data_IF_986255162224
#
_entry.id   IF_986255162224
#
_cell.length_a   1.000
_cell.length_b   1.000
_cell.length_c   1.000
_cell.angle_alpha   90.00
_cell.angle_beta   90.00
_cell.angle_gamma   90.00
#
_symmetry.space_group_name_H-M   'P 1'
#
loop_
_entity.id
_entity.type
_entity.pdbx_description
1 polymer ?
#
# COMPACT_ATOMS: atom_id res chain seq x y z
N UNK A 1 10.22 -14.26 -16.11
CA UNK A 1 9.87 -14.15 -14.70
C UNK A 1 9.70 -15.80 -13.98
N UNK A 2 9.66 -15.80 -12.65
CA UNK A 2 9.14 -16.84 -11.97
C UNK A 2 7.61 -17.08 -12.33
N UNK A 3 7.80 -19.04 -12.79
CA UNK A 3 6.51 -19.83 -12.77
C UNK A 3 6.06 -19.65 -11.52
N UNK A 4 5.81 -18.38 -10.47
CA UNK A 4 5.02 -18.83 -9.63
C UNK A 4 3.20 -18.95 -9.44
N UNK A 5 2.96 -19.75 -8.47
CA UNK A 5 0.75 -19.87 -8.42
C UNK A 5 0.65 -19.45 -7.10
N UNK A 6 -0.42 -18.40 -7.20
CA UNK A 6 -0.93 -17.77 -6.16
C UNK A 6 -2.25 -18.13 -6.18
N UNK A 7 -3.18 -18.72 -4.97
CA UNK A 7 -4.37 -19.11 -5.13
C UNK A 7 -4.98 -17.30 -5.29
N UNK A 8 -6.87 -17.65 -5.43
CA UNK A 8 -7.20 -16.50 -5.66
C UNK A 8 -7.19 -15.77 -3.13
N UNK A 9 -7.03 -16.80 -2.62
CA UNK A 9 -7.09 -15.89 -0.80
C UNK A 9 -6.02 -15.63 -0.82
N UNK A 10 -4.86 -16.00 -1.44
CA UNK A 10 -3.48 -15.66 -0.81
C UNK A 10 -3.71 -14.38 -1.59
N UNK A 11 -3.86 -14.17 -3.15
CA UNK A 11 -3.70 -12.40 -3.65
C UNK A 11 -4.86 -11.45 -3.14
N UNK A 12 -5.95 -12.31 -2.71
CA UNK A 12 -6.85 -11.66 -1.37
C UNK A 12 -5.90 -11.17 -0.45
N UNK A 13 -5.57 -12.27 0.35
CA UNK A 13 -4.87 -11.60 1.46
C UNK A 13 -4.13 -10.37 1.16
N UNK A 14 -3.31 -10.68 0.36
CA UNK A 14 -2.11 -9.62 -0.15
C UNK A 14 -2.45 -8.83 -0.14
N UNK A 15 -3.37 -8.36 -0.96
CA UNK A 15 -4.41 -7.59 -1.16
C UNK A 15 -4.87 -6.43 0.04
N UNK A 16 -5.30 -7.19 0.83
CA UNK A 16 -5.52 -6.40 2.44
C UNK A 16 -4.32 -6.11 3.24
N UNK A 17 -3.38 -7.02 3.06
CA UNK A 17 -2.17 -6.93 3.88
C UNK A 17 -1.05 -5.27 2.92
N UNK A 18 -1.65 -5.18 2.13
CA UNK A 18 -0.34 -4.35 1.40
C UNK A 18 -1.54 -2.98 1.59
N UNK A 19 -2.87 -2.88 0.85
CA UNK A 19 -3.24 -1.40 1.62
C UNK A 19 -3.82 -1.09 2.67
N UNK A 20 -3.67 -2.29 3.83
CA UNK A 20 -3.71 -1.82 5.42
C UNK A 20 -2.53 -0.99 5.66
N UNK A 21 -1.41 -1.47 5.11
CA UNK A 21 0.50 -1.30 5.16
C UNK A 21 0.06 -0.20 6.55
N UNK A 22 0.73 0.74 5.19
CA UNK A 22 1.25 2.33 6.16
C UNK A 22 -0.04 3.13 6.26
N UNK A 23 -1.00 3.18 5.68
CA UNK A 23 -2.68 3.10 5.58
C UNK A 23 -3.50 3.69 7.11
N UNK A 24 -3.11 2.39 8.06
CA UNK A 24 -3.26 2.31 8.93
C UNK A 24 -2.36 3.32 9.84
N UNK A 25 -1.14 3.26 9.76
CA UNK A 25 0.04 3.59 10.38
C UNK A 25 -0.45 5.15 10.60
N UNK A 26 -0.39 6.52 9.36
CA UNK A 26 -0.24 7.26 9.34
C UNK A 26 -1.58 8.68 9.50
N UNK A 27 -2.52 7.85 9.98
CA UNK A 27 -3.59 9.00 10.05
C UNK A 27 -4.49 9.59 8.75
N UNK A 28 -4.32 8.64 7.86
CA UNK A 28 -5.21 9.14 6.65
C UNK A 28 -6.26 10.13 6.82
N UNK A 29 -6.39 11.02 5.79
CA UNK A 29 -7.25 12.29 5.83
C UNK A 29 -7.00 13.39 7.02
N UNK A 30 -6.16 12.98 8.07
CA UNK A 30 -6.61 13.86 8.96
C UNK A 30 -6.92 15.21 9.05
N UNK A 31 -6.47 15.65 8.22
CA UNK A 31 -6.69 17.60 7.49
C UNK A 31 -8.30 17.99 7.62
N UNK A 32 -9.11 16.37 7.06
CA UNK A 32 -10.53 17.19 7.30
C UNK A 32 -10.80 16.66 8.43
N UNK A 33 -10.65 16.18 9.89
CA UNK A 33 -10.54 16.67 11.29
C UNK A 33 -11.55 15.05 11.25
N UNK A 34 -12.89 15.04 11.55
CA UNK A 34 -14.24 14.00 11.94
C UNK A 34 -14.55 13.72 10.76
N UNK A 35 -13.94 14.41 9.22
CA UNK A 35 -14.64 13.81 8.29
C UNK A 35 -13.95 12.69 7.85
N UNK A 36 -12.46 12.53 8.15
CA UNK A 36 -10.76 11.74 8.11
C UNK A 36 -12.00 9.97 7.02
N UNK A 37 -12.92 9.63 8.02
CA UNK A 37 -13.63 8.25 7.61
C UNK A 37 -14.38 8.61 6.21
N UNK A 38 -14.82 9.46 6.06
CA UNK A 38 -15.60 9.84 4.88
C UNK A 38 -14.59 10.15 3.35
N UNK A 39 -13.88 10.52 4.33
CA UNK A 39 -12.45 10.84 2.99
C UNK A 39 -12.01 9.31 2.55
N UNK A 40 -11.88 8.93 3.35
CA UNK A 40 -11.62 7.48 3.31
C UNK A 40 -12.21 6.50 2.29
N UNK A 41 -13.64 6.72 2.37
CA UNK A 41 -14.51 5.76 1.93
C UNK A 41 -14.52 6.48 0.28
N UNK A 42 -14.87 7.42 0.43
CA UNK A 42 -14.36 8.33 -0.94
C UNK A 42 -13.15 7.59 -1.25
N UNK A 43 -11.70 7.88 -1.02
CA UNK A 43 -11.12 7.38 -1.42
C UNK A 43 -10.72 6.13 -2.33
N UNK A 44 -11.89 4.76 -1.17
CA UNK A 44 -12.05 3.52 -1.96
C UNK A 44 -12.46 3.51 -2.78
N UNK A 45 -13.67 4.36 -3.10
CA UNK A 45 -14.58 4.65 -4.01
C UNK A 45 -14.17 5.04 -5.45
N UNK A 46 -13.20 5.72 -5.31
CA UNK A 46 -12.33 5.87 -6.50
C UNK A 46 -11.19 5.51 -6.46
N UNK A 47 -10.70 4.92 -5.50
CA UNK A 47 -9.52 3.61 -5.86
C UNK A 47 -10.34 2.25 -6.53
N UNK A 48 -11.57 2.65 -6.52
CA UNK A 48 -12.10 0.94 -7.20
C UNK A 48 -12.19 1.51 -8.45
N UNK A 49 -12.82 2.68 -9.03
CA UNK A 49 -12.80 3.20 -10.57
C UNK A 49 -11.33 3.34 -10.90
N UNK A 50 -10.22 3.44 -10.55
CA UNK A 50 -8.75 3.59 -11.28
C UNK A 50 -8.53 2.37 -10.67
N UNK A 51 -9.03 1.01 -10.33
CA UNK A 51 -8.07 -0.40 -10.54
C UNK A 51 -8.97 -1.04 -11.25
N UNK A 52 -10.41 -0.47 -12.00
CA UNK A 52 -11.05 -1.11 -13.37
C UNK A 52 -10.05 -0.73 -14.36
N UNK A 53 -9.59 0.40 -14.60
CA UNK A 53 -8.54 1.11 -15.79
C UNK A 53 -7.28 -0.76 -15.62
N UNK A 54 -6.62 -0.66 -14.44
CA UNK A 54 -6.00 -1.91 -13.93
C UNK A 54 -6.47 -3.67 -14.50
N UNK A 55 -7.62 -3.27 -14.45
CA UNK A 55 -8.46 -4.89 -14.41
C UNK A 55 -8.75 -4.96 -15.91
N UNK A 56 -9.00 -3.74 -16.83
CA UNK A 56 -9.09 -3.71 -18.01
C UNK A 56 -8.01 -4.22 -19.01
N UNK A 57 -7.22 -3.52 -18.34
CA UNK A 57 -5.49 -3.54 -18.98
C UNK A 57 -5.34 -5.25 -19.06
N UNK A 58 -4.74 -5.91 -17.87
CA UNK A 58 -5.08 -7.12 -17.26
C UNK A 58 -6.02 -8.50 -18.30
N UNK A 59 -6.99 -7.56 -18.57
CA UNK A 59 -7.84 -8.66 -19.59
C UNK A 59 -7.35 -8.60 -20.59
N UNK A 60 -6.69 -7.46 -21.36
CA UNK A 60 -6.23 -7.04 -22.81
C UNK A 60 -4.90 -8.44 -22.60
N UNK A 61 -4.14 -8.00 -21.60
CA UNK A 61 -2.71 -8.98 -20.83
C UNK A 61 -2.73 -9.44 -20.19
N UNK A 62 -3.35 -11.03 -19.77
CA UNK A 62 -3.44 -11.63 -18.54
C UNK A 62 -2.01 -12.31 -18.20
N UNK A 63 -1.30 -13.20 -19.09
CA UNK A 63 -0.54 -13.56 -19.01
C UNK A 63 1.26 -12.60 -18.46
N UNK A 64 0.48 -11.10 -18.99
CA UNK A 64 1.82 -10.38 -18.88
C UNK A 64 2.14 -9.60 -18.14
N UNK A 65 3.24 -9.11 -17.35
CA UNK A 65 3.05 -8.33 -15.97
C UNK A 65 3.18 -7.24 -16.99
N UNK A 66 2.98 -5.87 -16.57
CA UNK A 66 2.96 -4.16 -16.48
C UNK A 66 4.53 -4.01 -17.76
N UNK A 67 5.17 -4.11 -17.52
CA UNK A 67 7.13 -4.43 -17.91
C UNK A 67 6.96 -4.84 -19.34
N UNK A 68 6.29 -5.89 -19.46
CA UNK A 68 5.91 -6.99 -21.13
C UNK A 68 4.42 -5.63 -21.37
N UNK A 69 3.45 -5.82 -20.98
CA UNK A 69 2.82 -5.49 -21.72
C UNK A 69 2.58 -3.91 -22.46
N UNK A 70 3.58 -3.52 -21.66
CA UNK A 70 3.93 -1.94 -22.38
C UNK A 70 4.57 -1.92 -23.33
N UNK A 71 5.70 -3.20 -23.42
CA UNK A 71 6.22 -3.10 -24.71
C UNK A 71 5.19 -3.70 -25.77
N UNK A 72 4.36 -4.26 -25.28
CA UNK A 72 3.05 -5.05 -26.74
C UNK A 72 2.48 -3.63 -26.97
N UNK A 73 2.09 -2.63 -26.37
CA UNK A 73 1.06 -1.55 -26.44
C UNK A 73 1.44 -0.59 -27.19
N UNK A 74 2.80 0.26 -26.61
CA UNK A 74 3.35 1.64 -27.26
C UNK A 74 4.47 0.81 -28.06
N UNK A 75 5.15 -0.24 -28.19
CA UNK A 75 6.26 -0.54 -29.08
C UNK A 75 7.40 -0.96 -28.29
N UNK A 76 8.58 -2.26 -28.38
CA UNK A 76 9.75 -2.34 -27.71
C UNK A 76 10.66 -1.36 -26.86
N UNK A 77 11.01 -0.27 -27.65
CA UNK A 77 11.52 1.08 -27.19
C UNK A 77 10.76 2.18 -25.98
N UNK A 78 9.81 2.68 -26.27
CA UNK A 78 8.72 3.46 -25.65
C UNK A 78 8.84 2.74 -24.37
N UNK A 79 8.13 1.24 -24.65
CA UNK A 79 7.43 0.40 -23.64
C UNK A 79 8.97 0.29 -22.73
N UNK A 80 9.62 -0.13 -22.84
CA UNK A 80 11.15 -0.30 -22.08
C UNK A 80 11.49 0.60 -20.74
N UNK A 81 11.47 2.03 -21.63
CA UNK A 81 11.48 3.56 -20.85
C UNK A 81 10.31 3.83 -20.16
N UNK A 82 9.00 3.34 -20.37
CA UNK A 82 7.96 3.47 -19.33
C UNK A 82 8.55 2.52 -18.15
N UNK A 83 8.47 1.09 -19.29
CA UNK A 83 8.12 -0.08 -17.81
C UNK A 83 9.86 0.74 -16.60
N UNK A 84 10.83 1.02 -17.34
CA UNK A 84 11.77 1.26 -16.22
C UNK A 84 11.69 2.30 -15.25
N UNK A 85 10.51 3.36 -15.85
CA UNK A 85 9.89 4.33 -14.81
C UNK A 85 9.28 3.86 -14.01
N UNK A 86 8.32 3.04 -14.25
CA UNK A 86 7.81 1.91 -13.29
C UNK A 86 8.31 1.49 -12.08
N UNK A 87 9.82 0.63 -12.77
CA UNK A 87 10.75 0.30 -11.72
C UNK A 87 11.36 1.30 -10.88
N UNK A 88 11.47 2.44 -11.28
CA UNK A 88 12.18 3.64 -10.32
C UNK A 88 10.83 4.19 -9.20
N UNK A 89 9.47 4.33 -9.89
CA UNK A 89 8.62 4.49 -9.38
C UNK A 89 8.67 3.26 -8.04
N UNK A 90 8.46 2.26 -8.53
CA UNK A 90 8.25 0.83 -7.20
C UNK A 90 9.35 1.26 -6.22
N UNK A 91 10.46 1.40 -6.25
CA UNK A 91 11.49 1.24 -5.83
C UNK A 91 11.81 2.64 -4.73
N UNK A 92 11.11 3.95 -5.46
CA UNK A 92 10.77 4.93 -4.37
C UNK A 92 9.82 4.99 -3.67
N UNK A 93 8.69 4.27 -3.50
CA UNK A 93 7.59 3.63 -3.08
C UNK A 93 7.68 2.77 -1.71
N UNK A 94 8.75 1.42 -2.36
CA UNK A 94 9.00 0.75 -1.03
C UNK A 94 10.25 1.30 -0.14
N UNK A 95 11.04 2.43 -0.78
CA UNK A 95 11.46 3.06 0.11
C UNK A 95 10.92 4.46 0.97
N UNK A 96 10.08 5.16 0.91
CA UNK A 96 9.52 5.62 1.19
C UNK A 96 8.41 4.93 2.29
N UNK A 97 7.42 3.57 2.11
CA UNK A 97 7.38 2.93 3.25
C UNK A 97 8.30 2.15 4.00
N UNK A 98 9.39 1.89 3.58
CA UNK A 98 10.50 1.60 4.41
C UNK A 98 10.95 2.37 5.51
N UNK A 99 11.12 4.16 5.23
CA UNK A 99 11.62 4.96 6.01
C UNK A 99 9.93 5.42 6.93
N UNK A 100 8.80 4.92 5.99
CA UNK A 100 7.59 4.96 7.34
C UNK A 100 7.70 4.33 8.62
N UNK A 101 7.97 2.82 8.27
CA UNK A 101 8.16 1.52 9.78
C UNK A 101 9.34 2.04 9.97
N UNK A 102 10.65 2.39 9.49
CA UNK A 102 12.25 2.53 10.79
C UNK A 102 11.30 3.63 11.61
N UNK A 103 11.00 5.00 11.36
CA UNK A 103 10.51 5.89 12.23
C UNK A 103 9.86 5.53 13.25
N UNK A 104 8.45 4.67 12.61
CA UNK A 104 7.34 4.32 13.71
C UNK A 104 8.84 4.08 14.64
N UNK A 105 9.32 2.88 14.29
CA UNK A 105 10.31 1.99 15.00
C UNK A 105 11.34 2.57 16.11
N UNK A 106 12.09 3.79 15.52
CA UNK A 106 12.71 4.26 16.23
C UNK A 106 12.31 5.16 17.45
N UNK A 107 10.87 5.95 16.95
CA UNK A 107 10.26 6.73 17.83
C UNK A 107 9.82 6.21 19.10
N UNK A 108 9.40 4.91 18.99
CA UNK A 108 8.52 3.96 20.01
C UNK A 108 8.95 2.81 20.91
N UNK A 109 9.88 2.13 19.96
CA UNK A 109 10.79 1.38 20.89
C UNK A 109 12.32 1.39 20.98
N UNK A 110 12.88 1.43 19.45
CA UNK A 110 14.16 1.56 19.95
C UNK A 110 15.10 2.75 19.69
N UNK A 111 14.33 4.13 20.45
CA UNK A 111 14.87 4.89 20.54
C UNK A 111 16.44 5.25 20.29
N UNK A 112 17.55 4.29 20.87
CA UNK A 112 18.75 4.62 21.04
C UNK A 112 19.49 3.65 19.39
N UNK A 113 18.27 2.61 18.70
CA UNK A 113 18.72 2.44 17.50
C UNK A 113 19.05 3.32 16.11
N UNK A 114 19.63 3.42 15.67
CA UNK A 114 20.30 4.14 14.64
C UNK A 114 19.08 3.46 13.26
N UNK A 115 18.19 4.44 12.66
CA UNK A 115 17.46 4.10 11.51
C UNK A 115 17.62 3.39 10.40
N UNK A 116 19.13 3.35 9.70
CA UNK A 116 20.15 3.09 8.88
C UNK A 116 19.87 1.37 9.73
N UNK A 117 19.88 0.71 10.84
CA UNK A 117 20.30 -0.40 11.50
C UNK A 117 18.40 -1.33 11.22
N UNK A 118 17.70 -0.58 11.40
CA UNK A 118 15.96 -1.19 11.47
C UNK A 118 15.94 -1.17 9.95
N UNK A 119 16.40 -0.14 9.00
CA UNK A 119 16.17 -0.69 7.63
C UNK A 119 16.40 -1.89 7.43
N UNK A 120 17.75 -1.65 7.46
CA UNK A 120 18.76 -3.04 7.27
C UNK A 120 18.18 -4.12 7.69
N UNK A 121 17.78 -4.48 8.90
CA UNK A 121 17.21 -5.41 8.98
C UNK A 121 15.82 -5.53 8.52
N UNK A 122 14.89 -4.84 8.15
CA UNK A 122 13.94 -5.16 7.19
C UNK A 122 14.20 -5.77 6.17
N UNK A 123 15.01 -4.76 5.51
CA UNK A 123 15.06 -5.15 3.70
C UNK A 123 16.10 -6.68 3.76
N UNK A 124 16.84 -6.91 4.40
CA UNK A 124 16.92 -8.50 4.46
C UNK A 124 16.50 -9.32 4.59
N UNK A 125 15.38 -8.88 5.75
CA UNK A 125 14.28 -10.04 5.71
C UNK A 125 13.30 -10.01 4.65
N UNK A 126 13.62 -8.83 3.88
CA UNK A 126 12.39 -8.95 2.69
C UNK A 126 13.34 -9.77 1.45
N UNK A 127 14.57 -9.63 1.16
CA UNK A 127 15.31 -9.72 0.44
C UNK A 127 15.61 -11.16 0.31
N UNK A 128 15.39 -12.28 1.91
CA UNK A 128 15.31 -13.25 1.77
C UNK A 128 13.88 -14.00 1.48
N UNK A 129 12.89 -13.25 1.64
CA UNK A 129 11.45 -14.03 1.58
C UNK A 129 11.62 -13.82 -0.62
N UNK A 130 12.01 -12.51 -0.95
CA UNK A 130 12.17 -12.53 -2.45
C UNK A 130 13.15 -14.05 -2.87
N UNK A 131 14.15 -14.47 -2.72
CA UNK A 131 15.02 -15.63 -2.59
C UNK A 131 14.25 -16.60 -2.57
N UNK A 132 13.44 -17.02 -1.59
CA UNK A 132 12.26 -18.12 -1.76
C UNK A 132 11.11 -18.33 -2.15
N UNK A 133 10.66 -17.10 -3.31
CA UNK A 133 9.91 -16.81 -4.03
C UNK A 133 8.88 -15.85 -4.28
N UNK A 134 7.64 -16.12 -4.78
CA UNK A 134 6.59 -14.87 -4.56
C UNK A 134 5.88 -16.10 -3.66
N UNK A 135 5.52 -16.99 -4.63
CA UNK A 135 4.97 -17.87 -3.61
C UNK A 135 4.76 -18.37 -2.18
N UNK A 136 6.03 -17.96 -1.33
CA UNK A 136 6.37 -18.35 -0.42
C UNK A 136 5.57 -17.02 0.55
N UNK A 137 5.80 -15.17 -0.19
CA UNK A 137 5.76 -14.36 0.19
C UNK A 137 3.64 -14.34 0.35
N UNK A 138 3.56 -15.15 -0.29
CA UNK A 138 1.67 -15.21 -0.55
C UNK A 138 1.48 -16.69 0.60
N UNK A 139 1.74 -17.65 0.87
CA UNK A 139 1.45 -18.45 1.95
C UNK A 139 1.82 -17.49 3.54
N UNK A 140 3.17 -16.83 3.50
CA UNK A 140 3.95 -16.25 4.92
C UNK A 140 2.25 -15.32 5.04
N UNK A 141 1.59 -14.77 3.95
CA UNK A 141 0.38 -13.68 3.73
C UNK A 141 -0.54 -14.31 4.69
N UNK A 142 -0.96 -15.67 4.30
CA UNK A 142 -1.98 -16.21 4.94
C UNK A 142 -2.15 -16.31 6.50
N UNK A 143 -0.92 -17.04 7.06
CA UNK A 143 0.00 -17.02 8.11
C UNK A 143 -0.48 -15.86 9.04
N UNK A 144 0.71 -15.01 8.45
CA UNK A 144 -0.20 -13.47 9.08
C UNK A 144 -1.18 -13.07 8.93
N UNK A 145 -2.44 -13.06 8.16
CA UNK A 145 -3.53 -12.70 8.30
C UNK A 145 -4.11 -12.96 9.22
N UNK A 146 -3.79 -14.67 9.89
CA UNK A 146 -4.51 -14.75 10.85
C UNK A 146 -4.20 -14.08 12.06
N UNK A 147 -3.00 -14.16 12.01
CA UNK A 147 -2.21 -13.20 13.64
C UNK A 147 -2.89 -11.87 13.48
N UNK A 148 -2.74 -11.12 12.29
CA UNK A 148 -3.47 -9.72 12.16
C UNK A 148 -4.83 -9.68 12.50
N UNK A 149 -5.56 -10.27 12.57
CA UNK A 149 -6.61 -10.22 12.26
C UNK A 149 -7.48 -10.47 14.15
N UNK A 150 -6.60 -11.88 14.52
CA UNK A 150 -6.77 -11.46 15.81
C UNK A 150 -5.96 -10.70 16.89
N UNK A 151 -4.76 -10.07 16.07
CA UNK A 151 -4.65 -8.44 17.07
C UNK A 151 -5.26 -7.78 16.89
N UNK A 152 -6.17 -7.36 15.48
CA UNK A 152 -7.08 -6.14 15.28
C UNK A 152 -8.53 -6.39 16.32
N UNK A 153 -8.90 -7.43 15.91
CA UNK A 153 -9.71 -7.77 17.22
C UNK A 153 -9.94 -7.87 18.52
N UNK A 154 -8.35 -8.65 18.92
CA UNK A 154 -8.53 -8.38 20.17
C UNK A 154 -8.24 -6.67 20.60
N UNK A 155 -7.81 -5.85 20.07
CA UNK A 155 -7.70 -4.45 20.50
C UNK A 155 -8.78 -3.66 19.99
N UNK A 156 -9.61 -4.16 19.15
CA UNK A 156 -10.73 -3.76 19.18
C UNK A 156 -12.27 -3.94 20.72
N UNK A 157 -11.94 -5.16 21.40
CA UNK A 157 -12.72 -5.26 22.73
C UNK A 157 -11.96 -4.78 23.20
N UNK A 158 -10.28 -4.56 23.25
CA UNK A 158 -9.88 -4.07 24.40
C UNK A 158 -10.43 -2.26 24.64
N UNK A 159 -10.04 -1.65 23.38
CA UNK A 159 -11.05 -0.47 23.29
C UNK A 159 -12.46 -0.42 23.85
N UNK A 160 -13.11 -0.71 22.78
CA UNK A 160 -14.35 -0.88 23.31
C UNK A 160 -14.72 -1.07 25.25
N UNK A 161 -13.97 -2.17 25.47
CA UNK A 161 -14.36 -2.44 27.12
C UNK A 161 -13.69 -1.06 27.72
N UNK A 162 -12.66 -0.55 27.48
CA UNK A 162 -12.09 0.41 28.07
C UNK A 162 -12.83 1.70 28.34
N UNK A 163 -13.82 1.84 28.11
CA UNK A 163 -14.79 2.96 27.76
C UNK A 163 -14.35 4.55 27.51
N UNK A 164 -13.42 4.81 26.53
CA UNK A 164 -12.35 5.40 25.90
C UNK A 164 -13.29 6.18 24.98
N UNK A 165 -14.46 5.68 24.40
CA UNK A 165 -15.46 5.91 22.66
C UNK A 165 -15.99 7.22 23.40
N UNK A 166 -15.80 8.07 22.59
CA UNK A 166 -17.03 9.15 22.74
C UNK A 166 -17.12 9.30 21.28
N UNK A 167 -17.87 8.68 20.95
CA UNK A 167 -18.96 8.76 19.85
C UNK A 167 -19.25 10.60 19.61
N UNK A 168 -19.68 11.75 20.06
CA UNK A 168 -19.49 12.43 20.27
C UNK A 168 -18.08 13.77 19.13
N UNK A 169 -17.14 12.73 19.17
CA UNK A 169 -16.00 13.27 18.62
C UNK A 169 -16.09 13.22 17.21
N UNK A 170 -16.99 12.77 16.80
CA UNK A 170 -17.60 12.61 14.90
C UNK A 170 -18.28 13.76 14.72
N UNK A 171 -18.80 14.66 16.15
CA UNK A 171 -19.50 15.39 15.15
C UNK A 171 -19.45 16.94 15.60
N UNK A 172 -19.82 18.01 15.17
CA UNK A 172 -20.48 17.75 13.82
C UNK A 172 -19.99 17.41 12.44
N UNK A 173 -21.33 16.50 11.69
CA UNK A 173 -20.55 15.48 10.55
C UNK A 173 -20.74 16.70 9.49
N UNK A 174 -19.22 17.07 8.67
CA UNK A 174 -19.37 18.22 7.26
C UNK A 174 -18.97 19.31 7.95
N UNK A 175 -19.15 19.26 8.97
CA UNK A 175 -18.85 20.93 9.54
C UNK A 175 -18.22 21.91 8.52
N UNK A 176 -17.04 21.31 7.90
CA UNK A 176 -16.30 22.42 6.84
C UNK A 176 -16.88 22.26 5.11
N UNK A 177 -18.03 21.62 5.38
CA UNK A 177 -19.06 20.83 3.93
C UNK A 177 -17.65 19.86 2.79
N UNK A 178 -18.18 19.51 1.47
CA UNK A 178 -17.91 18.64 1.04
C UNK A 178 -15.43 19.30 0.49
N UNK A 179 -16.13 20.44 0.61
CA UNK A 179 -14.50 21.08 -0.13
C UNK A 179 -13.54 20.50 0.21
N UNK A 180 -13.38 20.14 1.52
CA UNK A 180 -12.21 19.74 1.94
C UNK A 180 -12.23 18.40 2.02
N UNK A 181 -13.05 17.40 2.02
CA UNK A 181 -13.09 15.76 1.31
C UNK A 181 -12.86 16.11 0.49
N UNK A 182 -13.30 16.47 -0.89
CA UNK A 182 -12.84 16.55 -2.25
C UNK A 182 -11.78 16.67 -2.27
N UNK A 183 -11.18 17.57 -1.58
CA UNK A 183 -9.24 18.43 -2.24
C UNK A 183 -8.77 17.30 -1.10
N UNK A 184 -9.24 16.05 0.10
CA UNK A 184 -8.08 14.93 0.44
C UNK A 184 -8.55 13.77 -0.50
N UNK A 185 -9.36 13.15 -0.88
CA UNK A 185 -9.56 13.11 -2.20
C UNK A 185 -8.70 12.63 -2.80
N UNK A 186 -8.96 14.22 -3.92
CA UNK A 186 -7.72 14.23 -4.80
C UNK A 186 -6.10 14.05 -4.71
N UNK A 187 -5.80 14.62 -3.60
CA UNK A 187 -4.61 14.74 -3.28
C UNK A 187 -3.73 13.56 -1.95
N UNK A 188 -4.91 13.04 -1.72
CA UNK A 188 -4.30 12.08 -0.73
C UNK A 188 -4.66 10.39 -1.04
N UNK A 189 -6.72 10.59 -0.87
CA UNK A 189 -7.01 9.39 -0.21
C UNK A 189 -7.40 8.28 -1.33
N UNK A 190 -7.32 8.88 -2.69
CA UNK A 190 -7.56 8.34 -4.19
C UNK A 190 -6.16 7.90 -4.56
N UNK A 191 -5.00 8.05 -4.26
CA UNK A 191 -3.70 7.37 -4.75
C UNK A 191 -2.73 6.79 -3.57
N UNK A 192 -3.27 7.12 -2.38
CA UNK A 192 -2.80 6.55 -1.32
C UNK A 192 -3.98 6.17 -0.01
N UNK A 193 -4.18 4.77 0.09
CA UNK A 193 -3.26 3.59 -0.60
C UNK A 193 -3.96 3.07 -1.67
N UNK A 194 -5.22 3.33 -2.42
CA UNK A 194 -5.65 2.33 -3.09
C UNK A 194 -5.42 2.59 -4.77
N UNK A 195 -4.66 3.83 -4.70
CA UNK A 195 -4.49 4.24 -6.47
C UNK A 195 -3.17 3.09 -6.42
N UNK A 196 -2.03 3.00 -5.33
CA UNK A 196 -0.98 1.93 -5.83
C UNK A 196 -1.21 0.82 -5.72
N UNK A 197 -2.37 -0.07 -5.99
CA UNK A 197 -2.93 -0.96 -6.64
C UNK A 197 -2.05 -1.51 -8.22
N UNK A 198 -1.98 0.12 -8.80
CA UNK A 198 -1.14 -0.09 -9.78
C UNK A 198 0.30 -1.68 -9.41
N UNK A 199 0.92 -1.45 -9.11
CA UNK A 199 2.18 -2.54 -8.48
C UNK A 199 1.01 -3.88 -9.20
N UNK A 200 -0.05 -4.47 -8.82
CA UNK A 200 -0.50 -5.55 -8.51
C UNK A 200 -0.77 -5.95 -10.09
N UNK A 201 -0.56 -4.99 -11.33
CA UNK A 201 -0.33 -5.10 -12.64
C UNK A 201 0.88 -5.84 -13.38
N UNK A 202 2.12 -5.99 -11.55
CA UNK A 202 3.10 -7.31 -12.44
C UNK A 202 2.44 -8.79 -11.40
N UNK A 203 1.98 -8.80 -10.93
CA UNK A 203 1.72 -9.90 -9.62
C UNK A 203 0.43 -10.61 -10.21
N UNK A 204 -0.71 -9.76 -11.27
CA UNK A 204 -1.63 -10.33 -11.00
C UNK A 204 -1.10 -11.88 -12.15
N UNK A 205 -0.78 -11.76 -13.63
CA UNK A 205 0.14 -12.97 -13.89
C UNK A 205 -0.01 -14.39 -13.02
N UNK A 206 0.27 -14.29 -11.81
CA UNK A 206 0.62 -15.10 -10.65
C UNK A 206 -0.64 -15.93 -10.47
N UNK A 207 -1.70 -15.09 -10.16
CA UNK A 207 -3.00 -15.91 -10.17
C UNK A 207 -3.62 -16.74 -10.92
N UNK A 208 -3.63 -17.47 -9.88
CA UNK A 208 -4.27 -19.44 -10.82
C UNK A 208 -5.69 -19.16 -11.54
N UNK A 209 -6.35 -18.78 -10.71
CA UNK A 209 -7.89 -18.40 -11.05
C UNK A 209 -8.16 -17.02 -11.82
N UNK A 210 -7.87 -16.96 -12.96
CA UNK A 210 -7.74 -15.60 -13.55
C UNK A 210 -9.17 -14.65 -13.65
N UNK A 211 -10.35 -16.02 -13.80
CA UNK A 211 -11.59 -15.28 -13.63
C UNK A 211 -12.02 -14.69 -12.34
N UNK A 212 -11.44 -14.87 -11.36
CA UNK A 212 -11.77 -14.35 -9.90
C UNK A 212 -11.06 -12.92 -9.95
N UNK A 213 -9.65 -12.61 -10.90
CA UNK A 213 -9.13 -11.57 -10.50
C UNK A 213 -9.93 -10.12 -9.77
N UNK A 214 -11.00 -9.95 -10.44
CA UNK A 214 -11.45 -8.54 -10.34
C UNK A 214 -12.16 -9.10 -9.05
N UNK A 215 -13.04 -10.26 -8.43
CA UNK A 215 -14.07 -10.12 -6.96
C UNK A 215 -12.55 -10.03 -6.01
N UNK A 216 -11.42 -10.62 -6.44
CA UNK A 216 -10.56 -10.72 -5.49
C UNK A 216 -9.54 -9.52 -4.94
N UNK A 217 -9.50 -9.04 -6.01
CA UNK A 217 -9.24 -7.63 -6.09
C UNK A 217 -9.69 -6.19 -5.19
N UNK A 218 -10.93 -6.28 -5.95
CA UNK A 218 -12.33 -5.61 -5.35
C UNK A 218 -12.34 -5.85 -3.90
N UNK A 219 -12.64 -7.28 -3.39
CA UNK A 219 -12.87 -7.72 -2.41
C UNK A 219 -11.99 -7.42 -1.39
N UNK A 220 -10.57 -7.60 -1.46
CA UNK A 220 -9.42 -7.16 -0.82
C UNK A 220 -9.13 -5.54 -0.41
N UNK A 221 -9.49 -4.77 -1.42
CA UNK A 221 -9.42 -3.24 -1.24
C UNK A 221 -10.69 -2.65 -0.41
N UNK A 222 -12.14 -3.37 -0.47
CA UNK A 222 -13.11 -3.07 0.32
C UNK A 222 -12.94 -3.62 1.38
N UNK A 223 -12.24 -4.75 1.81
CA UNK A 223 -12.07 -4.73 3.57
C UNK A 223 -10.65 -4.34 4.00
N UNK A 224 -10.31 -4.01 3.33
CA UNK A 224 -8.87 -2.66 3.52
C UNK A 224 -9.67 -1.47 4.03
N UNK A 225 -10.54 -1.07 3.12
CA UNK A 225 -10.97 0.25 3.13
C UNK A 225 -12.13 0.52 4.78
N UNK A 226 -12.90 -0.76 4.86
CA UNK A 226 -13.47 -0.75 5.65
C UNK A 226 -12.63 -0.86 7.12
N UNK A 227 -11.29 -1.08 7.22
CA UNK A 227 -10.36 -1.51 8.54
C UNK A 227 -9.88 -0.13 8.41
N UNK A 228 -9.45 0.60 7.48
CA UNK A 228 -8.53 1.83 7.72
C UNK A 228 -9.90 2.66 8.10
N UNK A 229 -11.27 2.55 7.79
CA UNK A 229 -12.34 3.93 8.31
C UNK A 229 -12.85 3.27 9.53
N UNK A 230 -12.66 2.52 10.09
CA UNK A 230 -12.99 1.75 11.45
C UNK A 230 -11.99 2.58 12.19
N UNK A 231 -11.11 1.81 11.82
CA UNK A 231 -9.37 2.41 12.37
C UNK A 231 -9.77 3.73 12.59
N UNK A 232 -9.77 5.09 11.66
CA UNK A 232 -9.96 6.47 11.72
C UNK A 232 -11.55 6.59 13.02
N UNK A 233 -12.43 6.10 12.41
CA UNK A 233 -13.29 6.66 13.28
C UNK A 233 -12.90 6.14 14.37
N UNK A 234 -12.35 4.96 15.40
CA UNK A 234 -12.01 4.60 16.50
C UNK A 234 -10.50 5.75 16.81
N UNK A 235 -9.75 6.25 16.20
CA UNK A 235 -8.58 7.11 16.44
C UNK A 235 -9.45 8.54 16.98
N UNK A 236 -10.66 8.66 15.95
CA UNK A 236 -11.22 10.05 16.06
C UNK A 236 -11.94 10.24 17.46
N UNK A 237 -12.53 9.23 17.73
CA UNK A 237 -13.27 9.05 18.60
C UNK A 237 -12.99 8.63 20.03
N UNK A 238 -11.63 7.74 20.28
CA UNK A 238 -10.79 7.58 21.79
C UNK A 238 -10.03 9.10 21.89
N UNK A 239 -9.63 9.80 20.88
CA UNK A 239 -8.10 10.75 20.90
C UNK A 239 -9.18 12.55 20.34
N UNK A 240 -9.99 12.25 20.20
CA UNK A 240 -10.33 13.54 19.65
C UNK A 240 -10.23 14.64 18.15
N UNK A 241 -10.84 15.36 17.25
CA UNK A 241 -10.43 15.68 16.34
C UNK A 241 -8.51 16.43 16.48
N UNK A 242 -8.48 17.20 17.66
CA UNK A 242 -7.50 18.06 17.90
C UNK A 242 -6.07 16.87 17.88
N UNK A 243 -5.95 15.84 18.19
CA UNK A 243 -4.99 14.94 18.87
C UNK A 243 -4.87 13.50 18.03
N UNK A 244 -6.04 13.48 17.33
CA UNK A 244 -5.81 13.11 16.03
C UNK A 244 -5.30 13.20 14.83
N UNK A 245 -5.15 14.85 14.75
CA UNK A 245 -4.59 15.68 13.65
C UNK A 245 -3.03 15.76 14.08
N UNK A 246 -2.95 15.82 15.41
CA UNK A 246 -1.28 16.18 15.56
C UNK A 246 -0.71 15.07 16.44
N UNK A 247 -1.28 13.85 15.95
CA UNK A 247 -0.62 12.51 16.29
C UNK A 247 -0.01 12.07 15.24
N UNK A 248 1.44 11.79 15.16
CA UNK A 248 2.10 11.06 14.09
C UNK A 248 1.63 9.59 13.81
N UNK A 249 1.39 9.24 14.64
CA UNK A 249 1.27 7.51 14.84
C UNK A 249 -0.32 7.71 15.39
N UNK A 250 -1.67 7.70 14.69
CA UNK A 250 -2.75 8.00 15.48
C UNK A 250 -3.16 6.77 16.35
N UNK A 251 -3.34 5.33 15.30
CA UNK A 251 -3.42 3.71 16.14
C UNK A 251 -2.36 4.15 17.47
N UNK A 252 -1.34 3.81 17.62
CA UNK A 252 -0.47 3.63 18.38
C UNK A 252 -0.66 4.90 19.47
N UNK A 253 -1.34 6.20 19.59
CA UNK A 253 -1.37 6.87 20.65
C UNK A 253 -3.12 6.57 20.76
N UNK A 254 -3.47 5.98 20.14
CA UNK A 254 -4.98 5.09 20.63
C UNK A 254 -4.65 4.10 21.33
N UNK A 255 -4.08 3.44 21.21
CA UNK A 255 -3.70 2.09 22.18
C UNK A 255 -3.19 2.38 23.40
N UNK A 256 -2.24 3.44 23.21
CA UNK A 256 -1.41 4.04 24.82
C UNK A 256 -1.94 4.48 25.67
N UNK A 257 -3.60 4.77 25.37
CA UNK A 257 -4.39 5.57 26.14
C UNK A 257 -5.39 4.04 26.44
N UNK A 258 -5.21 2.92 26.53
CA UNK A 258 -5.71 1.81 27.32
C UNK A 258 -5.29 1.45 28.34
N UNK A 259 -5.91 1.61 29.59
CA UNK A 259 -5.89 1.40 30.82
C UNK A 259 -6.46 0.61 31.49
N UNK A 260 -6.52 -0.75 31.58
CA UNK A 260 -7.37 -1.61 31.57
C UNK A 260 -6.77 -2.19 33.35
N UNK A 261 -7.52 -2.24 34.48
CA UNK A 261 -6.85 -2.19 35.99
C UNK A 261 -5.73 -2.43 36.01
N UNK A 262 -4.59 -1.66 35.89
CA UNK A 262 -3.40 -1.12 35.94
C UNK A 262 -2.31 -2.69 35.75
N UNK A 263 -3.04 -4.00 34.94
CA UNK A 263 -2.21 -5.09 34.82
C UNK A 263 -2.19 -5.37 33.56
N UNK A 264 -2.84 -4.53 32.48
CA UNK A 264 -2.40 -3.88 31.32
C UNK A 264 -2.05 -2.93 30.08
N UNK A 265 -0.83 -2.85 30.91
CA UNK A 265 -0.10 -1.66 30.54
C UNK A 265 1.04 -1.91 29.29
N UNK A 266 0.68 -2.47 28.53
CA UNK A 266 1.98 -2.50 27.70
C UNK A 266 1.54 -3.41 26.27
N UNK A 267 0.54 -3.29 25.84
CA UNK A 267 -0.24 -3.89 24.64
C UNK A 267 0.65 -3.11 23.28
N UNK A 268 1.12 -1.83 23.68
CA UNK A 268 1.73 -1.56 22.35
C UNK A 268 2.42 -2.51 21.39
N UNK A 269 2.79 -3.39 22.59
CA UNK A 269 4.08 -4.42 21.64
C UNK A 269 3.12 -5.34 20.48
N UNK A 270 2.03 -5.80 20.55
CA UNK A 270 0.96 -6.19 20.11
C UNK A 270 0.80 -5.85 18.89
N UNK A 271 0.16 -4.73 19.14
CA UNK A 271 -0.22 -3.95 17.83
C UNK A 271 0.86 -2.92 16.77
N UNK A 272 1.97 -3.20 17.51
CA UNK A 272 3.68 -2.87 16.75
C UNK A 272 3.56 -4.08 15.91
N UNK A 273 3.86 -5.20 16.43
CA UNK A 273 4.00 -6.26 15.44
C UNK A 273 2.90 -6.51 14.62
N UNK A 274 1.10 -6.05 14.49
CA UNK A 274 0.62 -6.10 13.61
C UNK A 274 0.81 -4.86 12.54
N UNK A 275 1.44 -3.84 12.78
CA UNK A 275 1.40 -2.63 12.26
C UNK A 275 3.24 -3.25 11.37
N UNK A 276 3.81 -3.87 12.07
CA UNK A 276 5.31 -4.10 11.21
C UNK A 276 5.09 -5.20 9.94
N UNK A 277 4.37 -6.13 10.34
CA UNK A 277 3.86 -7.08 9.15
C UNK A 277 2.83 -6.76 8.20
N UNK A 278 2.17 -5.10 8.31
CA UNK A 278 1.72 -4.66 7.55
C UNK A 278 2.43 -4.10 6.55
N UNK A 279 3.48 -3.13 7.44
CA UNK A 279 4.49 -2.38 6.77
C UNK A 279 5.40 -3.61 5.51
N UNK A 280 5.91 -5.03 6.42
CA UNK A 280 6.85 -5.88 5.69
C UNK A 280 6.20 -6.41 4.38
N UNK A 281 5.08 -6.80 4.43
CA UNK A 281 4.49 -6.89 2.82
C UNK A 281 3.94 -6.20 1.99
N UNK A 282 3.92 -4.49 2.72
CA UNK A 282 3.48 -3.77 1.29
C UNK A 282 5.30 -2.98 0.88
N UNK A 283 6.12 -3.30 1.70
CA UNK A 283 7.03 -2.96 0.88
C UNK A 283 7.42 -4.22 -0.03
N UNK A 284 7.47 -5.24 0.82
CA UNK A 284 7.69 -6.87 -0.01
C UNK A 284 7.49 -6.38 -1.58
N UNK A 285 6.02 -5.96 -1.76
CA UNK A 285 5.28 -6.12 -2.80
C UNK A 285 5.25 -5.09 -4.04
N UNK A 286 6.20 -4.10 -3.49
CA UNK A 286 6.69 -3.24 -4.64
C UNK A 286 8.05 -3.50 -4.70
N UNK A 287 8.72 -3.95 -3.73
CA UNK A 287 10.10 -4.44 -4.08
C UNK A 287 9.88 -5.53 -4.98
N UNK A 288 9.27 -6.39 -5.16
CA UNK A 288 9.46 -7.58 -5.57
C UNK A 288 8.85 -7.07 -7.12
N UNK A 289 7.96 -6.23 -7.45
CA UNK A 289 7.41 -5.75 -8.53
C UNK A 289 8.64 -4.91 -8.66
N UNK A 290 9.89 -4.09 -8.48
CA UNK A 290 10.37 -3.79 -8.84
C UNK A 290 11.71 -4.87 -9.50
N UNK A 291 12.32 -5.73 -8.60
CA UNK A 291 13.24 -7.02 -8.90
C UNK A 291 12.49 -7.15 -10.01
N UNK A 292 11.18 -7.79 -9.95
CA UNK A 292 10.80 -8.91 -11.36
C UNK A 292 10.49 -8.06 -12.46
N UNK A 293 10.15 -6.44 -12.15
CA UNK A 293 10.48 -5.82 -13.67
C UNK A 293 11.47 -5.21 -14.03
N UNK A 294 12.79 -4.91 -13.40
CA UNK A 294 14.21 -5.13 -13.68
C UNK A 294 14.83 -6.35 -14.33
N UNK A 295 14.14 -7.35 -13.93
CA UNK A 295 14.42 -8.52 -14.44
C UNK A 295 14.13 -8.69 -15.80
N UNK A 296 12.99 -8.63 -16.56
CA UNK A 296 11.73 -8.32 -17.36
C UNK A 296 12.59 -7.47 -18.69
N UNK A 297 12.59 -6.29 -18.23
CA UNK A 297 13.59 -5.23 -18.99
C UNK A 297 14.85 -5.59 -19.38
N UNK A 298 15.90 -5.93 -18.92
CA UNK A 298 16.84 -6.42 -19.02
C UNK A 298 17.26 -7.90 -19.13
N UNK A 299 16.56 -8.45 -19.24
CA UNK A 299 16.65 -9.96 -19.76
C UNK A 299 17.10 -10.45 -19.08
N UNK A 300 17.47 -10.35 -18.03
CA UNK A 300 17.97 -11.33 -16.62
C UNK A 300 17.47 -12.66 -16.41
N UNK A 301 17.72 -13.48 -16.78
CA UNK A 301 17.36 -14.67 -16.41
C UNK A 301 16.77 -15.16 -14.86
N UNK A 302 17.55 -14.89 -14.03
CA UNK A 302 17.46 -15.01 -12.65
C UNK A 302 17.02 -14.08 -11.83
N UNK A 303 16.11 -13.86 -11.28
CA UNK A 303 15.82 -12.11 -10.77
C UNK A 303 16.65 -11.77 -9.44
N UNK A 304 16.63 -13.17 -9.29
CA UNK A 304 17.32 -13.14 -7.69
C UNK A 304 18.24 -12.43 -7.54
N UNK A 305 19.18 -12.46 -8.53
CA UNK A 305 20.45 -11.85 -8.78
C UNK A 305 20.50 -10.46 -8.58
N UNK A 306 19.37 -9.61 -8.65
CA UNK A 306 18.72 -8.56 -8.84
C UNK A 306 18.25 -7.89 -7.22
N UNK A 307 18.11 -8.82 -6.46
CA UNK A 307 17.36 -8.51 -5.44
C UNK A 307 18.26 -7.77 -4.47
N UNK A 308 19.47 -8.10 -4.08
CA UNK A 308 20.70 -7.31 -3.45
C UNK A 308 21.15 -6.30 -3.78
N UNK A 309 21.21 -5.58 -5.47
CA UNK A 309 21.45 -4.60 -5.51
C UNK A 309 20.11 -3.41 -5.20
N UNK A 310 19.12 -3.95 -5.92
CA UNK A 310 17.42 -2.90 -5.67
C UNK A 310 17.38 -2.98 -4.50
N UNK A 311 17.98 -3.78 -3.68
CA UNK A 311 17.96 -3.84 -1.95
C UNK A 311 18.48 -2.67 -1.56
N UNK A 312 19.75 -2.54 -1.83
CA UNK A 312 20.81 -1.31 -1.29
C UNK A 312 19.51 -0.28 -1.43
N UNK A 313 19.50 -0.10 -3.50
CA UNK A 313 19.04 1.14 -3.78
C UNK A 313 18.02 1.64 -2.86
N UNK A 314 16.86 0.85 -2.39
CA UNK A 314 16.18 1.17 -1.60
C UNK A 314 15.79 1.27 0.22
N UNK A 315 17.62 0.54 0.39
CA UNK A 315 18.10 0.91 1.88
C UNK A 315 18.46 2.35 1.90
N UNK A 316 19.46 2.75 0.99
CA UNK A 316 20.04 3.93 0.62
C UNK A 316 18.76 5.19 0.43
N UNK A 317 17.94 5.42 -0.80
CA UNK A 317 16.82 5.69 -0.70
C UNK A 317 16.32 6.04 0.57
N UNK A 318 15.64 5.27 1.17
CA UNK A 318 14.85 5.07 2.26
C UNK A 318 15.52 6.63 3.73
N UNK A 319 16.67 6.66 3.29
CA UNK A 319 17.45 7.10 4.70
C UNK A 319 17.78 9.01 3.96
N UNK A 320 17.97 9.34 2.83
CA UNK A 320 18.43 10.42 1.80
C UNK A 320 17.42 10.45 1.15
N UNK A 321 15.82 9.82 1.48
CA UNK A 321 14.38 10.77 0.75
C UNK A 321 14.36 12.04 1.48
N UNK A 322 14.57 12.39 2.73
CA UNK A 322 14.66 13.58 3.11
C UNK A 322 15.03 13.96 4.76
N UNK A 323 15.45 14.86 5.10
CA UNK A 323 16.62 15.78 5.99
C UNK A 323 15.94 15.09 7.31
N UNK A 324 14.71 15.23 7.68
CA UNK A 324 13.99 15.04 8.73
C UNK A 324 12.15 14.40 8.66
N UNK A 325 11.96 13.94 9.84
CA UNK A 325 10.38 12.93 9.35
C UNK A 325 8.91 13.85 8.78
N UNK A 326 9.27 15.46 9.79
CA UNK A 326 8.33 16.41 8.83
C UNK A 326 8.66 16.65 7.73
N UNK A 327 9.69 17.08 7.13
CA UNK A 327 9.85 17.00 5.30
C UNK A 327 9.87 16.16 4.31
N UNK A 328 9.62 14.69 5.09
CA UNK A 328 9.44 13.62 4.29
C UNK A 328 7.97 13.24 4.38
N UNK A 329 7.17 13.62 5.54
CA UNK A 329 5.33 13.70 5.12
C UNK A 329 5.68 14.44 4.34
N UNK A 330 5.41 15.96 4.42
CA UNK A 330 5.36 16.98 3.41
C UNK A 330 5.68 17.07 1.84
N UNK A 331 6.50 16.02 1.64
CA UNK A 331 6.88 15.56 0.40
C UNK A 331 6.26 14.65 -0.29
N UNK A 332 5.47 13.43 0.52
CA UNK A 332 4.75 12.64 0.23
C UNK A 332 3.73 12.94 -0.20
N UNK A 333 3.11 14.29 0.49
CA UNK A 333 1.58 14.76 0.20
C UNK A 333 1.49 15.75 -0.79
N UNK A 334 2.33 16.97 -0.67
CA UNK A 334 2.74 17.49 -1.52
C UNK A 334 3.44 17.69 -2.95
N UNK A 335 4.29 17.13 -3.40
CA UNK A 335 5.46 16.44 -4.00
C UNK A 335 5.07 15.23 -4.87
N UNK A 336 4.86 14.15 -4.00
CA UNK A 336 4.78 12.35 -4.50
C UNK A 336 3.46 12.35 -5.27
N UNK A 337 2.32 12.66 -4.15
CA UNK A 337 1.04 12.95 -5.52
C UNK A 337 1.08 13.34 -6.51
N UNK A 338 1.45 14.60 -6.27
CA UNK A 338 0.73 14.84 -7.82
C UNK A 338 1.99 14.54 -9.24
N UNK A 339 3.05 14.76 -8.81
CA UNK A 339 4.15 14.21 -9.45
C UNK A 339 5.00 12.81 -9.85
N UNK A 340 4.43 11.93 -8.97
CA UNK A 340 4.67 10.41 -9.44
C UNK A 340 3.02 9.72 -9.06
N UNK A 341 2.56 9.87 -7.83
CA UNK A 341 1.03 8.81 -7.99
C UNK A 341 0.22 9.51 -8.97
N UNK A 342 -0.40 10.35 -9.58
CA UNK A 342 -1.04 11.23 -10.37
C UNK A 342 -0.59 10.16 -11.94
N UNK A 343 0.73 10.77 -12.15
CA UNK A 343 1.15 9.77 -13.57
C UNK A 343 1.36 8.32 -13.31
N UNK A 344 1.82 8.05 -12.39
CA UNK A 344 2.17 6.82 -12.74
C UNK A 344 1.04 5.49 -12.28
N UNK A 345 -0.11 6.05 -11.56
CA UNK A 345 -1.09 5.51 -11.22
C UNK A 345 -2.17 5.44 -12.15
N UNK A 346 -2.87 6.89 -12.61
CA UNK A 346 -4.11 6.98 -13.36
C UNK A 346 -3.51 7.26 -14.62
N UNK A 347 -3.03 8.74 -15.34
CA UNK A 347 -2.95 9.14 -16.02
C UNK A 347 -1.97 8.09 -17.31
N UNK A 348 -1.04 7.63 -16.97
CA UNK A 348 -0.07 6.20 -18.17
C UNK A 348 -0.90 5.01 -18.08
N UNK A 349 -1.40 4.77 -16.91
CA UNK A 349 -2.59 3.36 -17.69
C UNK A 349 -3.33 3.80 -18.40
N UNK A 350 -4.25 5.08 -18.18
CA UNK A 350 -5.45 5.17 -18.74
C UNK A 350 -5.04 5.43 -20.47
N UNK A 351 -3.89 6.31 -20.94
CA UNK A 351 -3.64 6.48 -21.97
C UNK A 351 -3.43 5.19 -22.76
N UNK A 352 -2.56 3.92 -21.69
CA UNK A 352 -2.09 2.88 -22.31
C UNK A 352 -3.43 1.72 -22.56
N UNK A 353 -4.81 1.54 -21.82
CA UNK A 353 -5.93 1.32 -22.10
C UNK A 353 -6.85 1.98 -23.44
N UNK A 354 -6.62 3.38 -23.26
CA UNK A 354 -6.88 3.79 -24.76
C UNK A 354 -6.64 3.19 -26.03
N UNK A 355 -5.03 3.20 -26.45
CA UNK A 355 -4.24 2.66 -27.26
C UNK A 355 -4.98 0.94 -26.77
N UNK A 356 -4.58 0.32 -26.13
CA UNK A 356 -5.09 -0.82 -26.30
C UNK A 356 -6.03 -1.44 -27.00
N UNK A 357 -7.07 -0.70 -26.31
CA UNK A 357 -8.48 -0.01 -26.76
C UNK A 357 -8.63 -0.63 -28.81
N UNK A 358 -7.74 0.51 -29.18
CA UNK A 358 -7.77 0.70 -30.04
C UNK A 358 -7.19 -0.54 -31.47
N UNK A 359 -6.58 -0.35 -30.59
CA UNK A 359 -5.67 -1.96 -31.46
C UNK A 359 -6.23 -3.19 -31.41
N UNK A 360 -6.94 -3.34 -30.30
CA UNK A 360 -8.29 -4.86 -30.44
C UNK A 360 -8.80 -4.71 -31.59
N UNK A 361 -9.69 -3.14 -31.67
CA UNK A 361 -10.69 -3.24 -32.81
C UNK A 361 -10.11 -3.18 -34.06
N UNK A 362 -8.80 -2.92 -33.89
CA UNK A 362 -8.42 -3.12 -35.43
C UNK A 362 -7.96 -4.27 -35.80
N UNK A 363 -7.43 -5.46 -35.00
CA UNK A 363 -7.50 -6.70 -35.24
C UNK A 363 -8.35 -7.52 -35.38
N UNK A 364 -9.87 -7.37 -35.12
CA UNK A 364 -11.09 -7.71 -35.26
C UNK A 364 -11.38 -7.56 -36.59
N UNK A 365 -11.01 -6.28 -36.96
CA UNK A 365 -11.89 -5.55 -38.13
C UNK A 365 -11.27 -6.43 -39.22
N UNK A 366 -9.79 -6.28 -39.38
CA UNK A 366 -8.79 -6.94 -40.12
C UNK A 366 -9.05 -8.65 -40.41
N UNK A 367 -9.64 -9.59 -39.51
CA UNK A 367 -9.53 -10.77 -39.24
C UNK A 367 -11.11 -11.22 -40.19
N UNK A 368 -12.41 -9.92 -40.02
CA UNK A 368 -13.57 -10.21 -40.51
C UNK A 368 -13.60 -9.79 -41.50
#
# INVERSE_FOLDING_TARGET
MEKAKVSSFQMFVLIVMFEMGSAILLGLGSQVKQDSWIAILFGLAGGIIVFFIYYRLYMYFPDLPLTSYLQKIVGKWLGRIIGFLYIIYFIYIASRVLRDFGELLTTTIYNSTPLFVINTLMIITIIYGLHKGFEVIARVGEIFFGVVYFAAILGMLLIVFSGLIHLGNLKPILENGWKPIIKTLLRETIVFPFGEMVVFTMLLPFLNEKSKAKIVCIGGMILAGINITITSIVNITVLGVSLYYRSTFPLLTTIGKIQIADFIERLDVLFMLYLIIGGFFKISIFYYAAVAGAADIFQIKNQRKLGFPIGLIVLFSSITIASNFAEFIKEGVDIVTLYLSWPFQIIIPSILLIIAFFRDRKKRTSSA
#
